data_IF_172384752065
#
_entry.id   IF_172384752065
#
_cell.length_a   1.000
_cell.length_b   1.000
_cell.length_c   1.000
_cell.angle_alpha   90.00
_cell.angle_beta   90.00
_cell.angle_gamma   90.00
#
_symmetry.space_group_name_H-M   'P 1'
#
loop_
_entity.id
_entity.type
_entity.pdbx_description
1 polymer ?
#
# COMPACT_ATOMS: atom_id res chain seq x y z
N UNK A 1 -10.29 13.50 59.32
CA UNK A 1 -10.06 12.71 58.49
C UNK A 1 -10.68 12.44 57.60
N UNK A 2 -11.80 13.25 57.37
CA UNK A 2 -12.54 13.16 56.23
C UNK A 2 -12.19 12.94 54.52
N UNK A 3 -10.81 14.59 54.40
CA UNK A 3 -10.43 14.88 53.45
C UNK A 3 -9.26 14.06 52.79
N UNK A 4 -8.67 13.21 53.48
CA UNK A 4 -8.00 12.39 52.93
C UNK A 4 -8.18 11.02 52.20
N UNK A 5 -9.75 10.86 53.06
CA UNK A 5 -10.51 10.02 51.89
C UNK A 5 -10.68 10.19 50.75
N UNK A 6 -11.36 11.25 50.57
CA UNK A 6 -11.69 11.45 49.73
C UNK A 6 -10.40 12.06 48.09
N UNK A 7 -9.39 12.28 48.73
CA UNK A 7 -8.11 12.04 47.88
C UNK A 7 -7.65 11.18 47.18
N UNK A 8 -8.17 10.44 48.45
CA UNK A 8 -7.02 8.73 47.45
C UNK A 8 -7.94 8.14 46.86
N UNK A 9 -10.12 8.28 47.08
CA UNK A 9 -10.93 7.46 46.30
C UNK A 9 -10.88 8.29 44.89
N UNK A 10 -10.39 9.39 44.67
CA UNK A 10 -10.38 10.63 43.29
C UNK A 10 -8.55 9.94 42.89
N UNK A 11 -7.78 9.66 43.42
CA UNK A 11 -6.49 8.99 42.79
C UNK A 11 -6.34 7.53 42.05
N UNK A 12 -7.11 6.64 43.09
CA UNK A 12 -7.60 5.38 42.32
C UNK A 12 -8.61 5.33 41.33
N UNK A 13 -9.88 6.38 40.93
CA UNK A 13 -10.26 6.26 39.68
C UNK A 13 -9.32 6.80 38.87
N UNK A 14 -8.74 8.26 38.57
CA UNK A 14 -8.07 8.57 38.03
C UNK A 14 -6.10 7.34 37.39
N UNK A 15 -6.47 6.31 38.60
CA UNK A 15 -5.55 5.45 37.88
C UNK A 15 -6.62 4.32 37.36
N UNK A 16 -7.64 3.93 37.77
CA UNK A 16 -8.16 2.68 37.07
C UNK A 16 -8.46 3.43 35.58
N UNK A 17 -9.06 4.88 34.94
CA UNK A 17 -8.81 5.62 34.29
C UNK A 17 -7.83 4.92 32.91
N UNK A 18 -6.62 5.48 34.00
CA UNK A 18 -5.27 5.19 33.06
C UNK A 18 -4.89 3.90 32.62
N UNK A 19 -5.38 2.89 33.59
CA UNK A 19 -5.26 1.65 33.07
C UNK A 19 -6.06 0.81 32.17
N UNK A 20 -6.99 1.81 31.97
CA UNK A 20 -8.18 1.43 30.94
C UNK A 20 -7.56 2.12 29.68
N UNK A 21 -7.07 2.60 29.51
CA UNK A 21 -7.10 3.86 28.41
C UNK A 21 -5.59 3.40 27.77
N UNK A 22 -4.81 2.56 28.50
CA UNK A 22 -3.52 1.89 27.78
C UNK A 22 -3.83 0.60 27.77
N UNK A 23 -4.45 -0.37 27.57
CA UNK A 23 -5.63 -1.63 27.03
C UNK A 23 -6.02 -1.24 25.60
N UNK A 24 -6.79 -0.04 25.59
CA UNK A 24 -7.51 0.26 23.98
C UNK A 24 -6.36 0.17 22.94
N UNK A 25 -4.94 0.43 23.33
CA UNK A 25 -3.58 0.49 22.28
C UNK A 25 -3.43 -0.55 21.08
N UNK A 26 -4.08 -1.56 21.83
CA UNK A 26 -3.23 -2.74 21.25
C UNK A 26 -3.79 -3.44 20.16
N UNK A 27 -4.90 -2.95 19.10
CA UNK A 27 -5.40 -3.22 18.64
C UNK A 27 -5.08 -3.17 17.23
N UNK A 28 -4.05 -2.63 16.74
CA UNK A 28 -3.07 -1.70 15.82
C UNK A 28 -2.10 -3.19 15.64
N UNK A 29 -2.47 -4.11 14.59
CA UNK A 29 -2.18 -5.11 14.04
C UNK A 29 -1.16 -4.06 12.83
N UNK A 30 -0.26 -3.47 12.70
CA UNK A 30 0.25 -2.54 11.77
C UNK A 30 1.46 -4.09 10.97
N UNK A 31 0.86 -4.53 9.99
CA UNK A 31 1.11 -4.82 9.54
C UNK A 31 0.50 -5.40 7.92
N UNK A 32 0.10 -4.21 7.59
CA UNK A 32 -0.24 -3.86 5.76
C UNK A 32 0.58 -3.17 4.91
N UNK A 33 1.04 -3.49 4.18
CA UNK A 33 1.11 -2.40 3.00
C UNK A 33 0.65 -1.20 2.72
N UNK A 34 0.81 0.01 3.64
CA UNK A 34 0.33 1.23 3.00
C UNK A 34 -0.03 1.22 1.58
N UNK A 35 -1.01 0.95 0.93
CA UNK A 35 -1.90 1.31 0.24
C UNK A 35 -2.53 3.17 0.61
N UNK A 36 -2.07 3.64 -0.72
CA UNK A 36 -2.95 5.05 -0.04
C UNK A 36 -4.25 4.96 -0.54
N UNK A 37 -4.88 6.16 0.74
CA UNK A 37 -6.29 5.62 0.71
C UNK A 37 -7.10 6.01 -0.78
N UNK A 38 -6.54 6.63 -1.39
CA UNK A 38 -6.99 7.63 -2.55
C UNK A 38 -7.16 6.12 -3.54
N UNK A 39 -6.39 4.98 -3.60
CA UNK A 39 -6.27 4.13 -4.59
C UNK A 39 -7.73 3.28 -4.40
N UNK A 40 -8.32 3.35 -2.92
CA UNK A 40 -9.53 2.74 -2.77
C UNK A 40 -10.86 3.69 -3.07
N UNK A 41 -10.96 4.58 -3.84
CA UNK A 41 -12.07 5.83 -4.56
C UNK A 41 -12.27 5.63 -5.74
N UNK A 42 -13.12 5.33 -6.08
CA UNK A 42 -13.78 5.47 -7.53
C UNK A 42 -13.29 7.03 -8.25
N UNK A 43 -12.87 6.24 -9.49
CA UNK A 43 -12.12 6.95 -10.66
C UNK A 43 -12.76 6.73 -11.79
N UNK A 44 -12.42 7.89 -13.09
CA UNK A 44 -12.91 7.63 -14.27
C UNK A 44 -11.96 6.99 -15.16
N UNK A 45 -12.76 6.13 -15.87
CA UNK A 45 -11.44 5.19 -16.36
C UNK A 45 -10.93 6.23 -17.83
N UNK A 46 -9.67 6.37 -18.38
CA UNK A 46 -9.48 6.55 -19.26
C UNK A 46 -10.14 6.11 -20.29
N UNK A 47 -10.70 7.42 -21.50
CA UNK A 47 -11.99 6.90 -22.80
C UNK A 47 -10.61 6.16 -23.67
N UNK A 48 -11.25 5.06 -24.41
CA UNK A 48 -10.63 3.89 -25.51
C UNK A 48 -10.03 4.78 -26.56
N UNK A 49 -9.89 5.77 -27.38
CA UNK A 49 -8.81 7.06 -27.81
C UNK A 49 -8.17 7.61 -27.47
N UNK A 50 -7.74 7.76 -25.52
CA UNK A 50 -7.19 8.09 -25.18
C UNK A 50 -5.97 6.98 -24.39
N UNK A 51 -6.46 5.95 -24.23
CA UNK A 51 -5.30 4.70 -24.11
C UNK A 51 -4.53 4.27 -25.06
N UNK A 52 -3.08 3.62 -24.58
CA UNK A 52 -2.12 3.67 -25.35
C UNK A 52 -2.52 2.39 -25.72
N UNK A 53 -3.36 1.11 -25.23
CA UNK A 53 -4.09 0.36 -26.03
C UNK A 53 -5.42 -0.18 -25.36
N UNK A 54 -5.75 -0.45 -26.11
CA UNK A 54 -7.70 -0.84 -26.12
C UNK A 54 -7.62 -2.40 -25.44
N UNK A 55 -6.51 -2.94 -25.93
CA UNK A 55 -6.78 -4.73 -25.93
C UNK A 55 -4.73 -4.84 -25.60
N UNK A 56 -4.84 -5.51 -24.19
CA UNK A 56 -3.27 -5.72 -23.94
C UNK A 56 -3.42 -7.17 -22.91
N UNK A 57 -2.23 -7.97 -24.01
CA UNK A 57 -1.43 -9.32 -23.07
C UNK A 57 -0.89 -8.68 -22.12
N UNK A 58 -1.54 -9.46 -20.74
CA UNK A 58 -0.64 -9.57 -19.36
C UNK A 58 -0.20 -10.82 -19.14
N UNK A 59 0.83 -10.46 -19.02
CA UNK A 59 1.92 -11.48 -18.08
C UNK A 59 1.86 -10.77 -16.23
N UNK A 60 1.65 -11.56 -15.60
CA UNK A 60 1.79 -11.79 -13.83
C UNK A 60 3.23 -12.21 -13.37
N UNK A 61 4.00 -11.63 -12.62
CA UNK A 61 5.46 -12.21 -12.05
C UNK A 61 5.65 -11.64 -10.76
N UNK A 62 5.72 -12.69 -9.50
CA UNK A 62 5.26 -13.05 -8.04
C UNK A 62 7.02 -12.53 -8.02
N UNK A 63 7.54 -11.61 -6.64
CA UNK A 63 8.77 -11.55 -6.40
C UNK A 63 9.11 -11.64 -5.35
N UNK A 64 9.85 -11.75 -4.43
CA UNK A 64 9.80 -11.91 -2.89
C UNK A 64 10.20 -10.47 -2.60
N UNK A 65 11.34 -9.96 -3.12
CA UNK A 65 12.15 -8.35 -3.26
C UNK A 65 11.34 -7.24 -4.08
N UNK A 66 10.13 -7.28 -4.34
CA UNK A 66 9.45 -6.30 -5.34
C UNK A 66 9.71 -4.83 -5.29
N UNK A 67 9.70 -4.65 -3.51
CA UNK A 67 10.82 -3.25 -3.30
C UNK A 67 11.72 -2.91 -4.01
N UNK A 68 12.66 -3.85 -3.71
CA UNK A 68 13.83 -3.23 -4.55
C UNK A 68 13.95 -4.07 -6.23
N UNK A 69 12.91 -5.03 -6.75
CA UNK A 69 13.02 -5.07 -8.25
C UNK A 69 12.35 -3.82 -8.85
N UNK A 70 11.06 -3.20 -8.44
CA UNK A 70 10.20 -1.95 -8.50
C UNK A 70 11.32 -0.62 -8.34
N UNK A 71 11.41 -0.59 -6.87
CA UNK A 71 12.34 0.17 -6.73
C UNK A 71 13.55 0.77 -7.83
N UNK A 72 14.55 -0.48 -8.63
CA UNK A 72 15.29 -0.18 -9.44
C UNK A 72 14.60 -0.12 -11.05
N UNK A 73 13.79 -0.53 -11.20
CA UNK A 73 13.19 -0.70 -12.71
C UNK A 73 12.41 1.14 -12.58
N UNK A 74 11.61 1.37 -11.54
CA UNK A 74 11.76 2.87 -11.72
C UNK A 74 12.75 4.11 -11.38
N UNK A 75 13.53 3.49 -11.92
CA UNK A 75 14.70 4.14 -11.46
C UNK A 75 14.95 5.08 -10.20
N UNK A 76 14.27 4.71 -9.17
CA UNK A 76 14.30 5.20 -7.72
C UNK A 76 15.74 4.68 -7.31
N UNK A 77 16.50 5.51 -6.12
CA UNK A 77 17.49 5.18 -5.37
C UNK A 77 17.32 4.03 -4.50
N UNK A 78 18.22 3.11 -3.85
CA UNK A 78 17.52 1.87 -3.05
C UNK A 78 17.29 2.15 -1.82
N UNK A 79 17.77 2.98 -1.66
CA UNK A 79 17.88 3.80 0.05
C UNK A 79 16.01 4.31 -0.07
N UNK A 80 15.55 5.14 -1.04
CA UNK A 80 14.09 5.51 -1.31
C UNK A 80 13.13 4.41 -1.54
N UNK A 81 13.67 3.60 -2.17
CA UNK A 81 12.82 2.31 -2.81
C UNK A 81 12.58 1.57 -1.47
N UNK A 82 13.29 1.31 -0.04
CA UNK A 82 12.64 1.12 1.08
C UNK A 82 11.65 1.96 1.57
N UNK A 83 12.19 3.46 1.83
CA UNK A 83 11.55 4.41 2.11
C UNK A 83 9.89 4.63 1.78
N UNK A 84 9.55 4.38 0.94
CA UNK A 84 8.57 4.43 0.35
C UNK A 84 8.13 3.38 -0.57
N UNK A 85 8.39 1.98 0.06
CA UNK A 85 8.51 0.33 -0.96
C UNK A 85 7.08 0.22 -2.16
N UNK A 86 7.85 -0.04 -3.31
CA UNK A 86 6.94 -0.01 -4.22
C UNK A 86 5.63 -1.51 -3.70
N UNK A 87 4.27 -1.67 -3.77
CA UNK A 87 3.83 -3.05 -3.53
C UNK A 87 3.77 -3.52 -4.91
N UNK A 88 4.23 -3.23 -6.16
CA UNK A 88 4.14 -3.82 -7.43
C UNK A 88 4.60 -2.84 -8.53
N UNK A 89 4.49 -2.77 -9.87
CA UNK A 89 5.18 -2.18 -10.84
C UNK A 89 4.43 -3.20 -11.97
N UNK A 90 4.38 -2.07 -13.10
CA UNK A 90 3.85 -2.46 -14.71
C UNK A 90 5.57 -2.21 -15.38
N UNK A 91 5.77 -3.27 -16.62
CA UNK A 91 6.19 -3.17 -17.23
C UNK A 91 5.96 -3.48 -18.60
N UNK A 92 6.29 -2.82 -19.96
CA UNK A 92 5.93 -2.75 -21.34
C UNK A 92 7.32 -3.65 -21.96
N UNK A 93 7.12 -4.79 -22.64
CA UNK A 93 7.90 -5.68 -23.49
C UNK A 93 7.62 -5.26 -24.87
N UNK A 94 8.47 -4.21 -25.49
CA UNK A 94 7.77 -3.93 -26.91
C UNK A 94 8.08 -4.92 -27.66
N UNK A 95 8.99 -6.02 -27.60
CA UNK A 95 9.12 -6.93 -28.66
C UNK A 95 8.22 -7.99 -28.78
N UNK A 96 7.55 -8.25 -27.30
CA UNK A 96 6.84 -9.10 -27.00
C UNK A 96 5.01 -8.71 -27.09
N UNK A 97 5.12 -7.36 -27.17
CA UNK A 97 3.69 -6.81 -27.04
C UNK A 97 3.04 -7.32 -25.97
N UNK A 98 3.63 -7.22 -24.64
CA UNK A 98 3.15 -7.72 -23.81
C UNK A 98 3.38 -6.95 -22.38
N UNK A 99 2.07 -6.75 -21.40
CA UNK A 99 2.58 -5.85 -20.14
C UNK A 99 2.93 -6.98 -19.02
N UNK A 100 4.00 -7.03 -18.57
CA UNK A 100 4.03 -7.24 -16.93
C UNK A 100 3.81 -6.85 -15.72
N UNK A 101 3.11 -7.58 -15.26
CA UNK A 101 2.86 -6.85 -13.50
C UNK A 101 4.22 -7.69 -12.67
N UNK A 102 4.14 -7.27 -11.69
CA UNK A 102 5.65 -7.45 -10.93
C UNK A 102 4.87 -7.32 -9.74
N UNK A 103 4.25 -8.20 -8.52
CA UNK A 103 3.87 -8.09 -7.10
C UNK A 103 4.72 -9.04 -5.97
N UNK A 104 4.46 -8.54 -4.83
CA UNK A 104 4.70 -8.98 -3.85
C UNK A 104 4.76 -10.59 -3.86
N UNK A 105 4.90 -11.87 -2.37
CA UNK A 105 4.13 -12.81 -2.59
C UNK A 105 2.80 -12.74 -2.18
N UNK A 106 2.81 -11.19 -0.96
CA UNK A 106 1.56 -11.08 -0.63
C UNK A 106 0.83 -9.82 -1.37
N UNK A 107 -0.32 -9.21 -2.18
CA UNK A 107 -0.61 -8.61 -2.86
C UNK A 107 -1.96 -8.61 -2.76
N UNK A 108 -2.94 -7.33 -2.65
CA UNK A 108 -4.06 -6.82 -2.43
C UNK A 108 -4.94 -6.70 -4.02
N UNK A 109 -6.18 -6.67 -4.22
CA UNK A 109 -6.75 -6.45 -5.39
C UNK A 109 -6.41 -5.19 -5.81
N UNK A 110 -6.25 -4.36 -4.83
CA UNK A 110 -5.83 -2.75 -5.44
C UNK A 110 -4.97 -2.72 -5.52
N UNK A 111 -3.89 -2.76 -5.05
CA UNK A 111 -2.32 -2.83 -5.51
C UNK A 111 -2.01 -3.70 -7.07
N UNK A 112 -2.61 -4.86 -7.20
CA UNK A 112 -2.56 -5.55 -8.85
C UNK A 112 -3.78 -4.63 -9.71
N UNK A 113 -4.96 -4.06 -9.24
CA UNK A 113 -5.68 -3.28 -9.93
C UNK A 113 -4.99 -2.25 -10.62
N UNK A 114 -4.32 -1.53 -9.64
CA UNK A 114 -3.64 -0.28 -10.23
C UNK A 114 -2.36 -0.18 -11.00
N UNK A 115 -1.29 -1.93 -10.71
CA UNK A 115 -0.31 -1.84 -12.02
C UNK A 115 -1.29 -2.14 -13.34
N UNK A 116 -2.35 -3.21 -13.21
CA UNK A 116 -3.53 -3.51 -14.48
C UNK A 116 -3.82 -2.19 -15.09
N UNK A 117 -4.47 -1.34 -14.43
CA UNK A 117 -4.17 0.41 -15.26
C UNK A 117 -2.99 1.04 -15.59
N UNK A 118 -2.04 0.67 -15.02
CA UNK A 118 -0.88 1.29 -16.01
C UNK A 118 -0.60 0.54 -16.99
N UNK A 119 -0.88 -0.66 -17.15
CA UNK A 119 -0.56 -1.24 -18.46
C UNK A 119 -1.36 -0.75 -19.80
N UNK A 120 -3.14 -0.30 -18.99
CA UNK A 120 -3.66 0.41 -20.26
C UNK A 120 -3.46 1.77 -20.44
N UNK A 121 -3.26 2.28 -19.46
CA UNK A 121 -3.23 3.91 -19.51
C UNK A 121 -1.80 4.39 -19.76
N UNK A 122 -1.14 3.47 -20.10
CA UNK A 122 0.34 3.60 -20.37
C UNK A 122 1.55 4.23 -19.61
N UNK A 123 1.27 4.25 -18.07
CA UNK A 123 1.99 4.62 -16.60
C UNK A 123 2.92 3.51 -16.65
N UNK A 124 3.19 2.31 -17.01
CA UNK A 124 4.45 1.68 -17.18
C UNK A 124 5.85 2.09 -17.59
N UNK A 125 6.78 1.19 -16.52
CA UNK A 125 7.76 1.47 -17.31
C UNK A 125 8.67 0.34 -18.29
N UNK A 126 9.92 0.42 -18.36
CA UNK A 126 10.36 0.07 -19.96
C UNK A 126 11.87 -0.71 -19.23
#
# INVERSE_FOLDING_TARGET
MVFQFFRKCLLIRLLSLWVLTLNLSACLSTTTQKIAVQEFLPFNVMPAHHRIMNQVRISWEVREDVAHFCGFASRMGREQSYLTPPLGCAFWDILKAECTIVTGLVTSHVALGHELRHCFEGHYHR
#
